data_IF_016025617227
#
_entry.id   IF_016025617227
#
_cell.length_a   1.000
_cell.length_b   1.000
_cell.length_c   1.000
_cell.angle_alpha   90.00
_cell.angle_beta   90.00
_cell.angle_gamma   90.00
#
_symmetry.space_group_name_H-M   'P 1'
#
loop_
_entity.id
_entity.type
_entity.pdbx_description
1 polymer ?
#
# COMPACT_ATOMS: atom_id res chain seq x y z
N UNK A 1 2.36 3.92 -5.89
CA UNK A 1 3.38 3.54 -5.15
C UNK A 1 3.28 2.04 -4.54
N UNK A 2 3.98 1.01 -4.86
CA UNK A 2 3.48 -0.23 -3.62
C UNK A 2 5.14 -0.25 -2.80
N UNK A 3 4.84 -0.46 -1.31
CA UNK A 3 5.90 -0.63 -0.44
C UNK A 3 5.90 -1.47 0.83
N UNK A 4 6.75 -1.36 1.34
CA UNK A 4 6.70 -2.17 2.99
C UNK A 4 6.89 -1.25 4.12
N UNK A 5 7.12 -0.55 3.94
CA UNK A 5 7.25 0.73 4.87
C UNK A 5 6.08 1.66 4.86
N UNK A 6 6.23 2.89 6.04
CA UNK A 6 5.41 3.95 6.22
C UNK A 6 6.54 5.08 4.85
N UNK A 7 7.31 5.13 4.91
CA UNK A 7 8.28 5.88 3.88
C UNK A 7 7.46 5.90 2.30
N UNK A 8 7.38 4.63 1.96
CA UNK A 8 6.96 4.24 0.71
C UNK A 8 5.68 4.72 0.74
N UNK A 9 4.88 4.45 1.84
CA UNK A 9 3.29 5.35 1.59
C UNK A 9 3.45 6.45 1.38
N UNK A 10 4.06 7.29 2.32
CA UNK A 10 4.28 8.71 2.63
C UNK A 10 5.09 9.40 0.99
N UNK A 11 5.95 8.76 0.69
CA UNK A 11 6.18 8.79 -0.88
C UNK A 11 5.36 8.81 -1.76
N UNK A 12 4.55 7.86 -1.87
CA UNK A 12 2.84 7.85 -2.88
C UNK A 12 2.36 8.94 -3.05
N UNK A 13 1.74 8.98 -1.50
CA UNK A 13 0.69 10.64 -0.90
C UNK A 13 1.77 11.95 -1.41
N UNK A 14 2.57 11.89 -0.94
CA UNK A 14 3.48 13.49 -1.61
C UNK A 14 4.03 13.68 -3.10
N UNK A 15 3.62 12.43 -3.90
CA UNK A 15 3.98 12.20 -4.99
C UNK A 15 2.38 12.34 -5.86
N UNK A 16 1.27 12.47 -5.38
CA UNK A 16 -0.17 12.54 -5.61
C UNK A 16 -0.04 11.31 -6.14
N UNK A 17 -0.13 10.07 -6.16
CA UNK A 17 0.00 8.46 -6.48
C UNK A 17 -0.27 7.84 -5.33
N UNK A 18 -1.94 6.88 -6.05
CA UNK A 18 -2.26 5.95 -5.30
C UNK A 18 -1.25 5.13 -4.62
N UNK A 19 -1.21 4.57 -3.18
CA UNK A 19 0.02 4.09 -2.33
C UNK A 19 -0.77 2.80 -1.64
N UNK A 20 -0.01 1.68 -1.80
CA UNK A 20 -0.37 0.26 -1.41
C UNK A 20 0.74 0.23 -0.43
N UNK A 21 0.21 -0.53 1.21
CA UNK A 21 1.08 -0.74 1.87
C UNK A 21 0.96 -2.59 2.08
N UNK A 22 2.23 -3.49 1.35
CA UNK A 22 2.61 -5.07 1.53
C UNK A 22 2.67 -4.92 2.62
N UNK A 23 1.77 -5.89 3.79
CA UNK A 23 2.59 -6.39 5.04
C UNK A 23 2.20 -8.00 5.01
N UNK A 24 2.95 -8.52 4.64
CA UNK A 24 2.67 -9.81 4.79
C UNK A 24 2.65 -10.81 5.84
N UNK A 25 3.18 -9.97 6.57
CA UNK A 25 3.16 -10.58 7.92
C UNK A 25 2.38 -10.17 8.85
N UNK A 26 1.58 -8.73 8.82
CA UNK A 26 0.75 -7.65 9.64
C UNK A 26 1.85 -7.06 10.51
N UNK A 27 3.05 -7.23 10.55
CA UNK A 27 3.44 -6.89 11.65
C UNK A 27 3.61 -5.19 11.75
N UNK A 28 3.29 -4.42 10.67
CA UNK A 28 3.65 -2.94 10.47
C UNK A 28 2.13 -2.43 11.12
N UNK A 29 2.89 -1.76 12.16
CA UNK A 29 1.98 -0.74 12.76
C UNK A 29 1.93 0.99 12.10
N UNK A 30 2.91 1.50 12.06
CA UNK A 30 2.81 2.50 11.65
C UNK A 30 2.65 2.39 9.60
N UNK A 31 1.43 2.48 9.42
CA UNK A 31 1.29 2.20 7.76
C UNK A 31 1.09 3.61 6.85
N UNK A 32 1.39 4.89 7.60
CA UNK A 32 1.80 6.34 6.70
C UNK A 32 0.38 6.27 6.02
N UNK A 33 -0.73 5.97 6.17
CA UNK A 33 -2.33 6.28 5.14
C UNK A 33 -2.44 5.72 3.60
N UNK A 34 -1.97 4.29 3.54
CA UNK A 34 -1.83 3.95 2.23
C UNK A 34 -3.72 3.95 1.67
N UNK A 35 -3.76 4.09 0.66
CA UNK A 35 -5.13 3.49 -0.61
C UNK A 35 -5.88 1.87 -0.01
N UNK A 36 -4.89 1.00 -0.39
CA UNK A 36 -4.69 -0.02 0.47
C UNK A 36 -3.73 -0.93 1.17
N UNK A 37 -4.30 -1.52 2.04
CA UNK A 37 -3.13 -2.74 2.70
C UNK A 37 -3.60 -3.78 2.05
N UNK A 38 -2.72 -4.86 1.62
CA UNK A 38 -2.24 -6.40 1.01
C UNK A 38 -1.84 -7.20 2.29
N UNK A 39 -1.85 -8.23 2.14
CA UNK A 39 -1.05 -9.43 2.74
C UNK A 39 -0.36 -10.19 1.74
N UNK A 40 -1.26 -10.43 0.66
CA UNK A 40 -0.85 -11.41 -0.44
C UNK A 40 -1.00 -10.35 -1.51
N UNK A 41 -0.06 -10.46 -3.02
CA UNK A 41 0.20 -9.89 -3.95
C UNK A 41 -1.27 -9.76 -5.17
N UNK A 42 -1.79 -10.50 -4.77
CA UNK A 42 -3.12 -11.28 -5.48
C UNK A 42 -4.41 -10.57 -5.19
N UNK A 43 -4.19 -10.02 -3.85
CA UNK A 43 -5.02 -9.01 -3.75
C UNK A 43 -5.04 -7.38 -4.36
N UNK A 44 -4.16 -7.49 -4.61
CA UNK A 44 -4.02 -5.86 -5.87
C UNK A 44 -4.90 -5.81 -7.30
N UNK A 45 -5.03 -7.11 -7.71
CA UNK A 45 -5.81 -7.40 -8.72
C UNK A 45 -6.98 -7.06 -9.01
N UNK A 46 -7.99 -7.14 -7.94
CA UNK A 46 -9.52 -6.66 -7.89
C UNK A 46 -9.63 -5.00 -7.43
N UNK A 47 -8.52 -4.59 -6.64
CA UNK A 47 -8.21 -3.10 -6.68
C UNK A 47 -7.58 -2.50 -7.75
N UNK A 48 -6.58 -2.82 -8.31
CA UNK A 48 -5.91 -2.38 -10.03
C UNK A 48 -7.35 -2.43 -11.31
N UNK A 49 -8.37 -3.05 -10.55
CA UNK A 49 -9.73 -3.28 -11.88
C UNK A 49 -10.81 -2.91 -11.65
N UNK A 50 -10.34 -1.81 -10.92
CA UNK A 50 -11.78 -0.99 -10.12
C UNK A 50 -11.46 0.30 -11.22
N UNK A 51 -12.00 -0.05 -12.18
CA UNK A 51 -12.17 1.64 -13.12
C UNK A 51 -13.26 2.20 -13.09
#
# INVERSE_FOLDING_TARGET
MIGDRKLDVQAGNHANVASCLFDPDGLIVETGNPDIKITEVKELIPWLSKR
#
